data_IF_235131714327
#
_entry.id   IF_235131714327
#
_cell.length_a   1.000
_cell.length_b   1.000
_cell.length_c   1.000
_cell.angle_alpha   90.00
_cell.angle_beta   90.00
_cell.angle_gamma   90.00
#
_symmetry.space_group_name_H-M   'P 1'
#
loop_
_entity.id
_entity.type
_entity.pdbx_description
1 polymer ?
#
# COMPACT_ATOMS: atom_id res chain seq x y z
N UNK A 1 12.43 -10.03 23.77
CA UNK A 1 12.15 -10.26 22.75
C UNK A 1 11.24 -9.03 21.66
N UNK A 2 12.24 -8.98 20.80
CA UNK A 2 11.62 -7.78 19.86
C UNK A 2 10.69 -8.57 18.92
N UNK A 3 9.29 -8.59 19.37
CA UNK A 3 8.09 -9.42 18.84
C UNK A 3 8.77 -8.36 17.19
N UNK A 4 8.76 -9.51 16.19
CA UNK A 4 8.79 -9.24 14.68
C UNK A 4 7.53 -8.11 14.48
N UNK A 5 8.07 -6.94 13.92
CA UNK A 5 6.77 -6.18 13.74
C UNK A 5 5.98 -6.79 12.32
N UNK A 6 4.68 -6.83 12.52
CA UNK A 6 3.99 -7.08 11.10
C UNK A 6 4.36 -6.90 9.65
N UNK A 7 5.24 -5.34 9.32
CA UNK A 7 5.93 -5.39 8.11
C UNK A 7 7.11 -5.02 7.87
N UNK A 8 7.80 -6.14 9.24
CA UNK A 8 9.20 -6.46 8.73
C UNK A 8 9.76 -7.25 7.85
N UNK A 9 10.20 -7.07 6.23
CA UNK A 9 10.65 -7.63 5.14
C UNK A 9 12.12 -7.46 5.12
N UNK A 10 13.11 -8.29 4.90
CA UNK A 10 14.20 -7.66 5.05
C UNK A 10 14.93 -6.49 3.58
N UNK A 11 15.08 -5.87 3.71
CA UNK A 11 15.90 -4.86 2.93
C UNK A 11 16.67 -5.41 2.25
N UNK A 12 15.99 -5.28 0.83
CA UNK A 12 17.16 -5.42 -0.14
C UNK A 12 17.82 -4.41 -0.94
N UNK A 13 18.72 -4.47 -1.94
CA UNK A 13 19.29 -4.19 -3.19
C UNK A 13 18.86 -4.56 -3.61
N UNK A 14 18.13 -3.99 -5.08
CA UNK A 14 17.62 -3.96 -6.54
C UNK A 14 19.17 -4.06 -7.51
N UNK A 15 18.72 -4.48 -8.77
CA UNK A 15 19.42 -4.56 -9.74
C UNK A 15 20.31 -3.48 -10.38
N UNK A 16 19.48 -2.63 -9.96
CA UNK A 16 20.12 -0.88 -10.42
C UNK A 16 20.65 0.09 -9.42
N UNK A 17 20.90 -0.64 -8.14
CA UNK A 17 21.21 -0.51 -6.61
C UNK A 17 20.12 0.53 -5.75
N UNK A 18 19.36 0.23 -6.10
CA UNK A 18 18.12 0.91 -5.28
C UNK A 18 17.45 0.20 -3.94
N UNK A 19 17.14 0.91 -3.04
CA UNK A 19 17.19 -0.40 -1.96
C UNK A 19 15.52 -0.18 -1.75
N UNK A 20 14.87 -1.48 -1.72
CA UNK A 20 13.23 -1.95 -1.25
C UNK A 20 13.30 -2.66 0.13
N UNK A 21 13.06 -1.40 1.22
CA UNK A 21 12.67 -1.93 2.21
C UNK A 21 11.74 -1.45 3.08
N UNK A 22 10.98 -2.22 4.25
CA UNK A 22 9.76 -1.14 5.09
C UNK A 22 10.34 -0.22 5.46
N UNK A 23 8.95 0.91 5.67
CA UNK A 23 9.58 2.53 5.67
C UNK A 23 10.10 2.67 7.68
N UNK A 24 10.72 3.66 7.67
CA UNK A 24 11.23 4.13 8.84
C UNK A 24 10.86 5.15 8.98
N UNK A 25 10.96 5.56 10.49
CA UNK A 25 11.04 7.22 10.63
C UNK A 25 11.80 8.05 9.77
N UNK A 26 11.51 9.14 9.66
CA UNK A 26 12.00 10.14 8.45
C UNK A 26 11.92 9.89 6.68
N UNK A 27 10.92 9.16 6.93
CA UNK A 27 10.20 8.67 5.38
C UNK A 27 9.20 9.36 4.79
N UNK A 28 8.01 9.69 6.00
CA UNK A 28 7.07 10.38 6.04
C UNK A 28 6.76 11.12 4.65
N UNK A 29 7.85 11.99 4.41
CA UNK A 29 7.28 13.69 3.28
C UNK A 29 7.77 12.50 2.53
N UNK A 30 8.54 11.57 1.90
CA UNK A 30 8.73 11.16 0.49
C UNK A 30 7.85 10.24 0.26
N UNK A 31 6.72 9.54 1.36
CA UNK A 31 5.99 8.49 1.29
C UNK A 31 5.05 9.41 1.43
N UNK A 32 4.32 10.71 1.76
CA UNK A 32 3.41 11.87 1.32
C UNK A 32 3.50 11.99 0.13
N UNK A 33 4.85 12.71 -0.70
CA UNK A 33 4.81 13.01 -1.79
C UNK A 33 4.38 11.82 -2.77
N UNK A 34 4.70 10.31 -2.63
CA UNK A 34 4.01 9.51 -3.50
C UNK A 34 2.45 9.35 -3.32
N UNK A 35 2.21 9.35 -2.33
CA UNK A 35 0.72 9.51 -2.43
C UNK A 35 -0.20 10.77 -3.11
N UNK A 36 0.49 11.66 -2.72
CA UNK A 36 0.31 13.10 -3.60
C UNK A 36 0.23 12.77 -5.13
N UNK A 37 1.34 12.27 -5.40
CA UNK A 37 1.46 12.33 -6.81
C UNK A 37 0.67 11.27 -7.06
N UNK A 38 0.40 10.08 -6.72
CA UNK A 38 -0.94 8.75 -6.88
C UNK A 38 -1.87 9.87 -7.55
N UNK A 39 -2.43 10.69 -6.15
CA UNK A 39 -3.87 11.34 -6.55
C UNK A 39 -3.84 12.12 -7.69
N UNK A 40 -2.52 12.89 -8.09
CA UNK A 40 -2.65 13.62 -8.98
C UNK A 40 -3.13 12.64 -10.38
N UNK A 41 -2.12 11.33 -10.56
CA UNK A 41 -2.12 10.38 -11.26
C UNK A 41 -3.64 9.81 -11.49
N UNK A 42 -4.77 9.99 -10.23
CA UNK A 42 -5.43 9.28 -10.52
C UNK A 42 -6.90 10.48 -11.11
N UNK A 43 -6.27 11.37 -10.94
CA UNK A 43 -7.14 12.63 -11.59
C UNK A 43 -7.75 13.63 -9.88
N UNK A 44 -7.84 13.21 -9.06
CA UNK A 44 -8.07 13.70 -7.93
C UNK A 44 -7.08 14.63 -7.13
N UNK A 45 -6.52 15.44 -7.70
CA UNK A 45 -4.80 16.23 -7.15
C UNK A 45 -5.18 16.65 -5.80
N UNK A 46 -6.74 17.04 -5.46
CA UNK A 46 -6.93 18.31 -3.94
C UNK A 46 -7.87 16.91 -3.33
N UNK A 47 -7.73 15.70 -3.65
CA UNK A 47 -8.14 14.62 -2.44
C UNK A 47 -7.42 13.99 -1.10
N UNK A 48 -6.48 14.46 -1.01
CA UNK A 48 -4.97 14.35 -0.35
C UNK A 48 -5.26 15.30 0.84
N UNK A 49 -6.25 14.69 1.90
CA UNK A 49 -5.92 15.44 3.48
C UNK A 49 -4.91 14.68 4.54
N UNK A 50 -4.22 14.06 4.14
CA UNK A 50 -3.23 13.01 4.93
C UNK A 50 -2.04 14.51 5.40
N UNK A 51 -1.01 14.34 5.97
CA UNK A 51 -0.10 14.99 6.89
C UNK A 51 0.79 14.10 7.17
N UNK A 52 1.96 14.94 7.33
CA UNK A 52 3.84 13.78 7.71
C UNK A 52 3.22 13.87 9.13
N UNK A 53 2.62 14.52 10.27
CA UNK A 53 2.20 14.07 11.35
C UNK A 53 1.30 12.66 11.28
N UNK A 54 0.36 12.83 10.51
CA UNK A 54 -0.39 11.42 10.63
C UNK A 54 -0.34 10.52 10.57
N UNK A 55 1.09 10.51 9.18
CA UNK A 55 1.52 9.66 8.58
C UNK A 55 2.71 8.54 9.91
N UNK A 56 3.10 9.54 10.52
CA UNK A 56 4.23 9.39 11.59
C UNK A 56 3.20 8.89 12.62
N UNK A 57 2.10 8.69 12.87
CA UNK A 57 1.36 8.27 14.26
C UNK A 57 0.73 7.05 13.59
N UNK A 58 0.02 7.05 12.28
CA UNK A 58 0.41 5.38 11.93
C UNK A 58 0.78 4.51 11.52
N UNK A 59 2.06 5.16 10.81
CA UNK A 59 3.22 4.24 10.72
C UNK A 59 3.77 3.52 11.72
N UNK A 60 3.99 4.78 12.70
CA UNK A 60 5.18 4.38 13.28
C UNK A 60 4.95 4.55 15.22
N UNK A 61 3.41 5.13 15.43
CA UNK A 61 3.06 4.78 16.58
C UNK A 61 2.84 3.91 17.33
N UNK A 62 2.49 4.19 18.49
CA UNK A 62 2.32 3.15 19.52
C UNK A 62 1.57 2.16 19.01
N UNK A 63 0.40 2.00 18.40
CA UNK A 63 -0.29 0.74 17.54
C UNK A 63 -0.59 0.86 16.62
N UNK A 64 0.54 0.87 15.38
CA UNK A 64 0.59 1.18 14.09
C UNK A 64 -0.71 0.51 13.16
N UNK A 65 -1.11 1.18 12.60
CA UNK A 65 -2.16 0.24 11.87
C UNK A 65 -2.49 0.06 10.24
N UNK A 66 -1.43 0.79 9.81
CA UNK A 66 -0.76 0.53 8.39
C UNK A 66 0.77 0.21 8.39
N UNK A 67 1.03 -0.36 7.09
CA UNK A 67 2.15 -0.50 7.21
C UNK A 67 2.80 0.11 5.68
N UNK A 68 3.93 0.46 5.65
CA UNK A 68 4.22 1.08 4.24
C UNK A 68 6.48 0.05 3.99
N UNK A 69 6.09 -0.16 2.62
CA UNK A 69 7.22 -0.44 2.06
C UNK A 69 7.29 0.47 0.91
N UNK A 70 9.19 0.73 1.00
CA UNK A 70 9.35 1.77 0.36
C UNK A 70 10.71 1.61 -0.72
N UNK A 71 10.71 1.79 -2.13
CA UNK A 71 11.75 1.95 -2.94
C UNK A 71 12.73 3.09 -3.07
N UNK A 72 13.65 3.38 -2.38
CA UNK A 72 14.70 4.12 -2.06
C UNK A 72 16.20 4.63 -2.87
N UNK A 73 16.39 5.49 -3.94
CA UNK A 73 17.10 5.59 -4.64
C UNK A 73 17.54 6.94 -4.41
N UNK A 74 19.09 6.87 -4.17
CA UNK A 74 19.89 7.90 -3.60
C UNK A 74 19.43 9.17 -2.77
N UNK A 75 19.10 7.89 -1.60
CA UNK A 75 18.49 8.98 -0.56
C UNK A 75 17.17 9.31 -0.83
N UNK A 76 16.08 9.39 -2.02
CA UNK A 76 15.15 9.69 -2.21
C UNK A 76 13.86 8.47 -2.16
N UNK A 77 13.19 8.59 -1.46
CA UNK A 77 11.55 7.45 -1.55
C UNK A 77 10.97 7.68 -3.31
N UNK A 78 11.34 6.90 -3.76
CA UNK A 78 10.49 6.77 -5.51
C UNK A 78 9.95 5.95 -5.62
N UNK A 79 9.27 5.18 -4.59
CA UNK A 79 8.18 4.05 -5.03
C UNK A 79 7.59 3.65 -3.51
N UNK A 80 6.52 3.60 -3.42
CA UNK A 80 5.43 2.80 -1.94
C UNK A 80 4.73 2.01 -2.37
N UNK A 81 4.90 0.96 -1.51
CA UNK A 81 3.35 0.38 -1.26
C UNK A 81 3.09 1.00 0.72
N UNK A 82 2.01 1.34 0.41
CA UNK A 82 0.88 1.68 1.63
C UNK A 82 0.12 0.18 1.67
N UNK A 83 -0.09 -0.38 2.80
CA UNK A 83 -1.04 -1.39 2.91
C UNK A 83 -1.13 -2.06 4.89
N UNK A 84 -2.57 -2.54 4.65
CA UNK A 84 -2.77 -2.76 6.14
C UNK A 84 -3.07 -4.73 6.38
N UNK A 85 -3.43 -4.65 7.70
CA UNK A 85 -4.44 -6.48 7.52
C UNK A 85 -5.69 -6.38 7.16
N UNK A 86 -6.18 -7.54 6.64
CA UNK A 86 -7.21 -7.54 6.75
C UNK A 86 -7.66 -9.18 7.05
N UNK A 87 -9.19 -9.65 7.49
CA UNK A 87 -9.67 -10.99 8.13
C UNK A 87 -10.14 -11.71 7.50
N UNK A 88 -10.44 -13.22 7.27
CA UNK A 88 -10.71 -13.37 6.32
C UNK A 88 -11.88 -14.50 7.39
N UNK A 89 -12.76 -14.36 7.54
CA UNK A 89 -13.54 -15.16 8.72
C UNK A 89 -13.78 -16.58 8.03
N UNK A 90 -14.02 -16.65 6.68
CA UNK A 90 -14.02 -18.02 5.92
C UNK A 90 -12.70 -19.03 6.15
N UNK A 91 -11.76 -18.22 5.99
CA UNK A 91 -10.58 -18.97 6.51
C UNK A 91 -9.61 -19.19 7.53
N UNK A 92 -10.30 -18.21 8.68
CA UNK A 92 -9.67 -17.99 10.10
C UNK A 92 -8.41 -17.32 10.07
N UNK A 93 -7.88 -16.35 8.69
CA UNK A 93 -6.65 -16.13 8.29
C UNK A 93 -6.63 -14.54 8.04
N UNK A 94 -5.77 -13.74 8.66
CA UNK A 94 -5.56 -12.42 7.97
C UNK A 94 -5.06 -12.48 6.38
N UNK A 95 -5.34 -11.89 5.76
CA UNK A 95 -4.72 -10.93 4.44
C UNK A 95 -4.11 -9.89 4.35
N UNK A 96 -3.36 -9.36 3.61
CA UNK A 96 -2.90 -7.80 3.32
C UNK A 96 -4.12 -7.16 2.24
N UNK A 97 -4.27 -5.96 2.63
CA UNK A 97 -4.72 -5.05 2.00
C UNK A 97 -3.76 -4.20 1.41
N UNK A 98 -3.51 -4.05 0.00
CA UNK A 98 -2.65 -3.21 -0.93
C UNK A 98 -3.46 -1.52 -0.70
N UNK A 99 -3.59 -0.89 -0.38
CA UNK A 99 -4.04 0.70 0.05
C UNK A 99 -3.50 1.21 -0.98
N UNK A 100 -1.83 1.85 -1.31
CA UNK A 100 -1.57 2.44 -2.54
C UNK A 100 -0.26 1.79 -3.29
N UNK A 101 -0.66 2.05 -4.57
CA UNK A 101 0.82 1.39 -5.29
C UNK A 101 1.85 2.13 -5.97
N UNK A 102 2.47 3.22 -5.38
CA UNK A 102 2.99 3.93 -6.40
C UNK A 102 4.80 3.75 -7.16
N UNK A 103 4.66 4.04 -8.35
CA UNK A 103 6.34 4.40 -8.23
C UNK A 103 6.67 5.55 -9.10
N UNK A 104 7.53 6.71 -8.85
CA UNK A 104 7.34 8.19 -9.73
C UNK A 104 8.04 7.27 -11.51
N UNK A 105 7.07 8.43 -12.00
CA UNK A 105 6.62 8.28 -13.10
C UNK A 105 8.46 8.20 -14.26
N UNK A 106 9.43 9.20 -13.53
CA UNK A 106 10.74 8.98 -14.25
C UNK A 106 11.62 7.67 -13.89
N UNK A 107 10.88 6.87 -12.66
CA UNK A 107 12.10 5.83 -12.16
C UNK A 107 10.90 4.12 -12.99
N UNK A 108 9.79 4.39 -13.53
CA UNK A 108 9.06 3.54 -14.10
C UNK A 108 9.93 2.38 -14.75
N UNK A 109 9.38 1.11 -15.33
CA UNK A 109 10.01 0.47 -16.32
C UNK A 109 11.42 -0.49 -15.84
N UNK A 110 11.75 -0.16 -14.62
CA UNK A 110 12.95 -0.53 -13.71
C UNK A 110 12.38 -2.04 -12.90
N UNK A 111 11.00 -2.01 -12.72
CA UNK A 111 10.65 -3.29 -12.19
C UNK A 111 9.90 -2.78 -10.63
N UNK A 112 10.20 -2.02 -10.05
CA UNK A 112 9.94 -1.57 -8.55
C UNK A 112 8.74 -1.65 -8.06
N UNK A 113 7.50 -1.68 -9.29
CA UNK A 113 6.08 -1.95 -8.72
C UNK A 113 6.19 -3.64 -8.18
N UNK A 114 6.62 -3.96 -9.43
CA UNK A 114 6.97 -5.71 -9.40
C UNK A 114 7.59 -6.11 -7.69
N UNK A 115 8.55 -5.35 -7.86
CA UNK A 115 9.68 -5.74 -6.35
C UNK A 115 8.75 -5.51 -4.88
N UNK A 116 7.90 -4.39 -5.12
CA UNK A 116 7.07 -3.48 -3.62
C UNK A 116 6.08 -5.09 -3.63
N UNK A 117 4.95 -5.31 -4.82
CA UNK A 117 4.18 -5.88 -4.63
C UNK A 117 5.00 -7.60 -4.27
N UNK A 118 5.94 -8.17 -5.09
CA UNK A 118 6.54 -9.59 -4.26
C UNK A 118 6.87 -9.29 -3.00
N UNK A 119 7.04 -7.92 -2.33
CA UNK A 119 7.43 -7.85 -0.83
C UNK A 119 6.08 -8.05 0.15
N UNK A 120 4.98 -8.17 -0.42
CA UNK A 120 3.94 -7.92 0.65
C UNK A 120 3.44 -9.33 0.13
N UNK A 121 3.71 -10.19 -1.15
CA UNK A 121 3.51 -11.38 -1.09
C UNK A 121 4.28 -12.47 -0.01
N UNK A 122 5.58 -11.72 -0.22
CA UNK A 122 6.95 -12.74 0.69
C UNK A 122 5.76 -12.36 2.08
N UNK A 123 5.62 -11.09 2.74
CA UNK A 123 4.65 -11.05 4.28
C UNK A 123 3.53 -11.93 3.79
N UNK A 124 2.74 -12.14 2.60
CA UNK A 124 1.57 -13.13 3.34
C UNK A 124 1.92 -14.58 3.41
N UNK A 125 3.02 -14.85 2.44
CA UNK A 125 3.75 -16.48 2.52
C UNK A 125 4.40 -16.62 4.05
N UNK A 126 5.25 -15.97 4.63
CA UNK A 126 5.86 -15.93 5.59
C UNK A 126 5.38 -16.03 6.97
N UNK A 127 4.13 -15.32 6.83
CA UNK A 127 3.40 -15.14 7.78
C UNK A 127 1.92 -16.16 7.79
N UNK A 128 1.71 -16.75 6.92
CA UNK A 128 0.61 -18.15 6.44
C UNK A 128 -0.36 -16.96 6.28
N UNK A 129 -0.62 -15.74 5.77
CA UNK A 129 -2.19 -14.86 5.64
C UNK A 129 -2.54 -15.85 4.07
N UNK A 130 -3.57 -15.51 3.68
CA UNK A 130 -3.79 -16.24 2.89
C UNK A 130 -4.27 -15.58 1.65
N UNK A 131 -3.90 -13.94 1.48
CA UNK A 131 -4.77 -13.61 0.16
C UNK A 131 -3.42 -11.69 0.10
N UNK A 132 -3.57 -11.56 -0.72
CA UNK A 132 -2.86 -10.03 -0.96
C UNK A 132 -4.23 -9.67 -2.10
N UNK A 133 -4.99 -8.40 -1.53
CA UNK A 133 -5.90 -7.93 -2.32
C UNK A 133 -5.36 -6.27 -2.19
N UNK A 134 -6.25 -5.57 -3.60
CA UNK A 134 -6.07 -3.98 -3.58
C UNK A 134 -7.54 -3.99 -4.52
N UNK A 135 -7.76 -2.24 -5.13
CA UNK A 135 -8.73 -2.08 -5.74
C UNK A 135 -7.78 -1.57 -6.74
N UNK A 136 -8.03 -1.38 -7.87
CA UNK A 136 -7.82 -0.68 -9.23
C UNK A 136 -8.76 0.28 -10.14
N UNK A 137 -8.76 1.52 -10.57
CA UNK A 137 -9.44 2.46 -11.23
C UNK A 137 -10.03 1.39 -12.43
N UNK A 138 -11.33 1.58 -13.10
CA UNK A 138 -11.31 0.37 -13.86
C UNK A 138 -11.08 1.21 -15.55
N UNK A 139 -10.51 2.42 -15.64
CA UNK A 139 -9.98 3.75 -16.77
C UNK A 139 -8.30 2.86 -16.17
N UNK A 140 -8.12 2.64 -15.18
CA UNK A 140 -6.50 2.17 -15.35
C UNK A 140 -6.00 1.25 -16.16
N UNK A 141 -6.24 0.85 -17.60
CA UNK A 141 -5.87 -0.23 -17.84
C UNK A 141 -4.06 -0.75 -18.25
N UNK A 142 -3.30 0.40 -17.91
CA UNK A 142 -1.90 -0.12 -17.54
C UNK A 142 -1.70 -0.58 -16.94
N UNK A 143 -1.97 0.05 -15.20
CA UNK A 143 -2.20 -1.09 -13.99
C UNK A 143 -2.79 -2.43 -14.00
N UNK A 144 -4.15 -2.50 -14.54
CA UNK A 144 -4.90 -3.38 -14.74
C UNK A 144 -3.91 -4.56 -15.99
N UNK A 145 -3.25 -4.34 -16.82
CA UNK A 145 -3.08 -5.05 -17.64
C UNK A 145 -1.11 -5.72 -16.92
N UNK A 146 -0.86 -5.00 -15.88
CA UNK A 146 0.43 -5.03 -15.23
C UNK A 146 -0.10 -6.19 -13.92
N UNK A 147 -1.14 -6.11 -13.15
CA UNK A 147 -1.47 -6.85 -12.38
C UNK A 147 -1.76 -8.53 -12.77
N UNK A 148 -2.36 -8.13 -14.14
CA UNK A 148 -2.76 -10.06 -14.56
C UNK A 148 -1.19 -10.39 -15.08
N UNK A 149 -0.25 -9.52 -15.40
CA UNK A 149 1.13 -10.11 -15.60
C UNK A 149 1.88 -10.74 -14.15
N UNK A 150 1.27 -10.27 -13.15
CA UNK A 150 1.95 -10.97 -12.28
C UNK A 150 0.54 -12.34 -11.79
N UNK A 151 -0.41 -12.22 -12.44
CA UNK A 151 -1.37 -13.42 -11.89
C UNK A 151 -2.30 -13.05 -11.06
N UNK A 152 -3.21 -11.72 -10.70
CA UNK A 152 -3.51 -11.33 -10.07
C UNK A 152 -4.94 -11.82 -11.01
N UNK A 153 -6.14 -11.80 -10.05
CA UNK A 153 -7.36 -11.91 -11.21
C UNK A 153 -8.84 -10.79 -10.36
N UNK A 154 -9.25 -10.66 -11.28
CA UNK A 154 -10.38 -9.66 -10.79
C UNK A 154 -11.54 -10.69 -10.05
N UNK A 155 -12.04 -9.98 -8.75
CA UNK A 155 -13.09 -10.49 -8.10
C UNK A 155 -14.43 -9.33 -8.81
N UNK A 156 -15.26 -9.88 -9.83
CA UNK A 156 -15.98 -9.88 -10.60
C UNK A 156 -17.16 -9.44 -10.00
N UNK A 157 -17.18 -10.12 -8.85
CA UNK A 157 -18.64 -10.64 -8.54
C UNK A 157 -19.06 -9.82 -7.16
N UNK A 158 -18.24 -8.86 -6.71
CA UNK A 158 -18.02 -8.33 -5.69
C UNK A 158 -18.04 -6.42 -5.79
N UNK A 159 -18.97 -5.61 -5.55
CA UNK A 159 -18.69 -4.66 -5.63
C UNK A 159 -18.58 -3.66 -4.19
N UNK A 160 -17.64 -2.92 -4.09
CA UNK A 160 -17.22 -2.06 -3.00
C UNK A 160 -18.12 -1.59 -2.20
N UNK A 161 -18.86 -1.13 -1.15
CA UNK A 161 -19.47 -0.34 -0.71
C UNK A 161 -19.44 0.72 0.28
N UNK A 162 -19.21 1.98 0.49
CA UNK A 162 -18.83 2.96 1.08
C UNK A 162 -19.90 3.57 1.92
N UNK A 163 -20.00 4.18 3.02
CA UNK A 163 -20.53 5.25 3.49
C UNK A 163 -19.21 6.28 4.19
N UNK A 164 -19.63 7.75 3.81
CA UNK A 164 -18.60 8.65 4.43
C UNK A 164 -19.57 9.79 4.72
N UNK A 165 -19.10 10.60 5.63
CA UNK A 165 -19.67 12.00 5.45
C UNK A 165 -20.76 12.01 6.60
N UNK A 166 -21.61 12.79 6.01
CA UNK A 166 -22.91 12.55 6.76
C UNK A 166 -23.85 11.73 7.16
N UNK A 167 -23.95 10.57 6.15
CA UNK A 167 -24.47 9.68 5.89
C UNK A 167 -23.71 8.70 6.82
N UNK A 168 -22.65 8.28 6.99
CA UNK A 168 -22.36 7.74 7.92
C UNK A 168 -22.43 8.03 9.13
N UNK A 169 -22.72 9.81 9.33
CA UNK A 169 -22.65 10.57 10.60
C UNK A 169 -24.42 9.60 10.90
N UNK A 170 -24.91 9.94 10.03
CA UNK A 170 -26.67 10.00 10.41
C UNK A 170 -26.88 8.64 10.56
N UNK A 171 -26.30 7.35 10.03
CA UNK A 171 -26.23 6.16 10.43
C UNK A 171 -25.82 5.66 11.90
N UNK A 172 -25.01 6.42 12.11
CA UNK A 172 -23.95 6.12 13.59
C UNK A 172 -24.93 6.59 14.63
N UNK A 173 -25.79 7.83 14.40
CA UNK A 173 -26.62 8.62 15.37
C UNK A 173 -28.17 7.94 15.44
N UNK A 174 -28.51 6.48 14.25
CA UNK A 174 -29.62 6.01 14.58
C UNK A 174 -31.01 6.02 14.02
N UNK A 175 -30.18 7.62 12.56
CA UNK A 175 -31.28 7.88 11.65
C UNK A 175 -30.96 7.74 10.02
#
# INVERSE_FOLDING_TARGET
MCADRVGDVIARTLADGAVLRPARPGDEPGVLACITALAVYEREPDAVENTVEALTETLFGHEPRAFAHVVERDGVVVGIAVWFLTYSTWTGRHGVWLEDLYVDDAQRGRGYGRALISSLAAVCVDRGYSRLEWTVLDWNAPSIAFYRSLGAAPMEEWTTQRLTGDELAALAAGR
#
